data_IF_414489373301
#
_entry.id   IF_414489373301
#
_cell.length_a   1.000
_cell.length_b   1.000
_cell.length_c   1.000
_cell.angle_alpha   90.00
_cell.angle_beta   90.00
_cell.angle_gamma   90.00
#
_symmetry.space_group_name_H-M   'P 1'
#
loop_
_entity.id
_entity.type
_entity.pdbx_description
1 polymer ?
#
# COMPACT_ATOMS: atom_id res chain seq x y z
N UNK A 1 17.75 -27.01 26.98
CA UNK A 1 17.09 -25.40 25.96
C UNK A 1 16.68 -24.85 26.47
N UNK A 2 17.46 -23.45 27.04
CA UNK A 2 16.16 -22.37 28.04
C UNK A 2 15.26 -21.56 26.90
N UNK A 3 14.65 -21.07 27.06
CA UNK A 3 13.46 -20.13 26.49
C UNK A 3 13.61 -18.50 27.06
N UNK A 4 14.30 -17.35 26.36
CA UNK A 4 14.47 -16.04 27.11
C UNK A 4 12.97 -15.30 26.89
N UNK A 5 12.26 -14.54 27.75
CA UNK A 5 11.40 -13.80 27.42
C UNK A 5 11.72 -12.29 26.81
N UNK A 6 10.82 -11.69 25.82
CA UNK A 6 11.17 -10.80 25.45
C UNK A 6 10.30 -10.12 25.78
N UNK A 7 10.46 -8.59 25.62
CA UNK A 7 9.30 -7.04 26.17
C UNK A 7 8.51 -7.90 24.66
N UNK A 8 6.88 -7.39 24.96
CA UNK A 8 5.80 -7.29 23.41
C UNK A 8 6.72 -6.15 22.69
N UNK A 9 6.14 -7.09 21.42
CA UNK A 9 6.64 -6.15 20.43
C UNK A 9 6.56 -7.12 18.86
N UNK A 10 6.99 -6.40 18.02
CA UNK A 10 6.39 -7.06 16.40
C UNK A 10 6.86 -8.19 16.03
N UNK A 11 6.86 -9.14 16.66
CA UNK A 11 8.21 -10.16 16.76
C UNK A 11 7.27 -11.56 15.84
N UNK A 12 6.74 -10.97 15.04
CA UNK A 12 6.51 -11.95 13.99
C UNK A 12 7.00 -12.08 12.86
N UNK A 13 8.24 -12.69 12.38
CA UNK A 13 9.14 -12.72 11.40
C UNK A 13 9.29 -14.04 10.44
N UNK A 14 9.43 -14.26 9.60
CA UNK A 14 9.05 -12.90 8.39
C UNK A 14 8.16 -12.76 7.81
N UNK A 15 7.69 -11.79 7.95
CA UNK A 15 6.49 -10.98 7.14
C UNK A 15 6.61 -10.49 5.83
N UNK A 16 5.48 -10.97 4.74
CA UNK A 16 5.77 -10.67 3.02
C UNK A 16 5.78 -8.91 3.01
N UNK A 17 6.31 -8.19 2.81
CA UNK A 17 6.40 -7.01 2.00
C UNK A 17 5.42 -6.53 0.76
N UNK A 18 4.05 -5.86 1.09
CA UNK A 18 2.97 -5.50 -0.14
C UNK A 18 3.51 -4.53 -0.40
N UNK A 19 3.15 -3.87 -1.69
CA UNK A 19 2.99 -2.84 -1.98
C UNK A 19 1.39 -2.30 -2.50
N UNK A 20 0.39 -1.35 -1.50
CA UNK A 20 -0.66 -1.13 -1.61
C UNK A 20 -1.13 -0.04 -2.01
N UNK A 21 -1.35 -0.05 -3.23
CA UNK A 21 -2.36 1.12 -4.32
C UNK A 21 -3.59 1.73 -3.84
N UNK A 22 -3.64 2.99 -3.14
CA UNK A 22 -4.68 3.71 -3.33
C UNK A 22 -4.61 4.76 -3.58
N UNK A 23 -6.43 5.65 -4.22
CA UNK A 23 -6.14 7.16 -4.51
C UNK A 23 -7.71 7.45 -3.82
N UNK A 24 -7.30 8.97 -3.42
CA UNK A 24 -9.05 9.26 -3.12
C UNK A 24 -9.55 9.28 -3.95
N UNK A 25 -10.79 9.34 -3.80
CA UNK A 25 -12.26 9.13 -5.11
C UNK A 25 -12.04 10.96 -5.57
N UNK A 26 -12.48 11.03 -6.69
CA UNK A 26 -12.79 12.46 -7.50
C UNK A 26 -11.32 12.85 -7.67
N UNK A 27 -11.30 14.16 -8.60
CA UNK A 27 -10.00 14.53 -8.61
C UNK A 27 -9.13 15.89 -7.15
N UNK A 28 -9.84 15.69 -6.57
CA UNK A 28 -9.24 16.82 -4.89
C UNK A 28 -9.46 16.06 -4.29
N UNK A 29 -8.08 15.92 -3.43
CA UNK A 29 -7.86 15.34 -2.31
C UNK A 29 -8.09 16.44 -0.96
N UNK A 30 -8.56 16.63 0.35
CA UNK A 30 -9.05 17.26 0.79
C UNK A 30 -7.95 17.69 1.76
N UNK A 31 -6.82 16.41 2.36
CA UNK A 31 -5.65 16.10 3.06
C UNK A 31 -4.40 16.18 2.04
N UNK A 32 -5.06 16.90 1.18
CA UNK A 32 -3.40 16.94 0.41
C UNK A 32 -2.96 18.27 0.01
N UNK A 33 -1.95 18.87 0.49
CA UNK A 33 -1.92 20.31 0.71
C UNK A 33 -1.12 20.93 -0.33
N UNK A 34 -0.46 19.95 -1.03
CA UNK A 34 0.35 20.15 -2.53
C UNK A 34 -0.89 19.99 -3.27
N UNK A 35 -1.37 20.72 -4.24
CA UNK A 35 -2.21 20.55 -5.52
C UNK A 35 -1.65 19.86 -6.57
N UNK A 36 -0.50 19.97 -6.95
CA UNK A 36 0.38 19.21 -8.02
C UNK A 36 0.66 17.50 -7.59
N UNK A 37 -0.34 17.15 -6.38
CA UNK A 37 -0.15 15.80 -5.95
C UNK A 37 -1.99 15.08 -5.42
N UNK A 38 -2.73 16.21 -5.61
CA UNK A 38 -3.61 15.75 -5.11
C UNK A 38 -4.58 15.13 -6.33
N UNK A 39 -5.73 14.36 -6.11
CA UNK A 39 -5.89 13.74 -6.76
C UNK A 39 -5.49 11.96 -7.12
N UNK A 40 -3.75 12.14 -7.14
CA UNK A 40 -3.13 11.19 -7.75
C UNK A 40 -2.95 9.71 -7.18
N UNK A 41 -2.85 9.32 -8.02
CA UNK A 41 -2.92 7.52 -7.03
C UNK A 41 -1.14 7.54 -5.78
N UNK A 42 -1.27 7.11 -4.48
CA UNK A 42 -0.46 6.90 -3.75
C UNK A 42 -0.11 5.32 -3.58
N UNK A 43 1.23 4.62 -3.16
CA UNK A 43 1.21 3.78 -2.23
C UNK A 43 2.19 3.70 -1.02
N UNK A 44 1.52 2.52 -0.53
CA UNK A 44 1.46 2.35 0.97
C UNK A 44 2.95 0.47 0.71
N UNK A 45 3.94 0.64 1.44
CA UNK A 45 4.06 -0.57 1.36
C UNK A 45 3.87 -0.67 3.04
N UNK A 46 3.20 -2.32 3.04
CA UNK A 46 2.48 -2.83 4.38
C UNK A 46 3.09 -4.13 4.21
N UNK A 47 3.39 -4.75 5.61
CA UNK A 47 3.89 -5.72 6.34
C UNK A 47 2.79 -6.41 6.68
N UNK A 48 1.92 -5.83 7.34
CA UNK A 48 0.69 -6.45 8.01
C UNK A 48 -0.60 -6.92 7.28
N UNK A 49 -0.11 -7.88 6.30
CA UNK A 49 -1.12 -8.31 5.32
C UNK A 49 -1.30 -9.43 5.41
N UNK A 50 -2.45 -10.34 5.09
CA UNK A 50 -2.57 -11.39 5.28
C UNK A 50 -3.80 -12.01 4.89
N UNK A 51 -4.47 -13.25 4.83
CA UNK A 51 -5.39 -13.87 3.85
C UNK A 51 -6.46 -14.47 5.43
N UNK A 52 -7.84 -13.87 4.98
CA UNK A 52 -8.44 -13.81 6.29
C UNK A 52 -9.74 -15.09 6.19
N UNK A 53 -9.94 -14.91 5.02
CA UNK A 53 -10.96 -16.33 4.60
C UNK A 53 -10.71 -16.53 3.31
N UNK A 54 -11.03 -18.09 2.67
CA UNK A 54 -10.71 -18.81 1.94
C UNK A 54 -12.35 -18.78 0.72
N UNK A 55 -13.46 -18.76 1.91
CA UNK A 55 -14.66 -18.55 1.11
C UNK A 55 -15.23 -17.92 2.09
N UNK A 56 -16.11 -16.42 1.24
CA UNK A 56 -15.21 -15.83 0.17
C UNK A 56 -14.20 -15.29 0.32
N UNK A 57 -12.80 -15.87 -0.54
CA UNK A 57 -11.36 -15.72 -0.47
C UNK A 57 -11.68 -13.69 0.22
N UNK A 58 -10.72 -13.65 0.81
CA UNK A 58 -10.37 -12.18 1.71
C UNK A 58 -8.99 -12.48 2.53
N UNK A 59 -8.75 -11.29 2.05
CA UNK A 59 -7.66 -10.61 2.90
C UNK A 59 -7.97 -9.54 3.62
N UNK A 60 -6.68 -9.07 4.48
CA UNK A 60 -7.05 -7.49 5.38
C UNK A 60 -5.31 -7.32 4.85
N UNK A 61 -5.62 -5.97 5.31
CA UNK A 61 -4.32 -5.12 5.77
C UNK A 61 -4.52 -4.11 7.15
N UNK A 62 -3.94 -3.73 7.79
CA UNK A 62 -3.44 -2.90 8.79
C UNK A 62 -2.71 -1.70 8.65
N UNK A 63 -3.62 -0.77 8.61
CA UNK A 63 -2.64 0.50 8.52
C UNK A 63 -3.44 1.52 9.34
N UNK A 64 -2.21 2.02 9.93
CA UNK A 64 -2.63 3.25 11.24
C UNK A 64 -3.45 4.46 10.65
N UNK A 65 -4.09 5.24 11.55
CA UNK A 65 -4.67 6.50 11.12
C UNK A 65 -3.95 7.27 10.87
N UNK A 66 -2.43 7.17 11.19
CA UNK A 66 -1.47 8.49 10.69
C UNK A 66 -0.76 8.66 9.96
N UNK A 67 -1.27 6.91 9.06
CA UNK A 67 -0.34 7.30 7.63
C UNK A 67 -1.31 7.95 6.50
N UNK A 68 -0.53 8.69 5.59
CA UNK A 68 -1.46 9.45 4.49
C UNK A 68 -2.45 8.80 3.68
N UNK A 69 -1.73 7.08 3.58
CA UNK A 69 -2.89 6.65 2.79
C UNK A 69 -4.22 6.26 3.54
N UNK A 70 -4.04 6.55 4.82
CA UNK A 70 -5.36 6.07 5.73
C UNK A 70 -6.53 6.34 4.91
N UNK A 71 -6.85 7.52 5.21
CA UNK A 71 -7.47 8.79 4.58
C UNK A 71 -8.33 8.21 3.27
N UNK A 72 -6.96 7.74 2.06
CA UNK A 72 -7.81 7.85 1.13
C UNK A 72 -8.26 6.15 0.88
N UNK A 73 -7.99 5.15 1.07
CA UNK A 73 -8.42 4.17 1.53
C UNK A 73 -9.90 4.08 1.83
N UNK A 74 -10.19 4.98 3.20
CA UNK A 74 -11.24 4.57 3.54
C UNK A 74 -12.14 5.56 3.02
N UNK A 75 -12.17 6.45 2.33
CA UNK A 75 -12.99 7.50 1.50
C UNK A 75 -13.16 6.26 -0.07
N UNK A 76 -12.23 6.23 -0.20
CA UNK A 76 -12.45 4.93 -1.80
C UNK A 76 -13.28 3.69 -1.15
N UNK A 77 -13.41 3.48 0.19
CA UNK A 77 -13.47 2.05 0.42
C UNK A 77 -13.05 0.67 -0.44
N UNK A 78 -11.94 1.10 -1.51
CA UNK A 78 -11.32 -0.09 -2.38
C UNK A 78 -9.74 0.58 -2.26
N UNK A 79 -8.91 -0.62 -2.60
CA UNK A 79 -7.26 -0.50 -3.11
C UNK A 79 -6.89 -1.78 -3.41
N UNK A 80 -5.87 -1.73 -4.12
CA UNK A 80 -4.81 -2.61 -4.47
C UNK A 80 -3.53 -3.16 -3.66
N UNK A 81 -4.08 -4.89 -3.68
CA UNK A 81 -2.23 -5.41 -3.18
C UNK A 81 -1.55 -5.67 -4.19
N UNK A 82 -0.55 -5.03 -4.57
CA UNK A 82 0.35 -5.43 -5.34
C UNK A 82 1.93 -6.22 -5.23
N UNK A 83 2.42 -7.50 -5.04
CA UNK A 83 3.11 -8.13 -4.96
C UNK A 83 4.41 -7.85 -4.91
N UNK A 84 5.32 -7.95 -4.41
CA UNK A 84 6.71 -7.03 -4.50
C UNK A 84 7.72 -8.41 -5.06
N UNK A 85 8.55 -8.03 -5.72
CA UNK A 85 9.95 -8.86 -6.44
C UNK A 85 11.07 -8.48 -6.17
N UNK A 86 12.14 -8.82 -6.07
CA UNK A 86 13.41 -8.86 -6.30
C UNK A 86 13.84 -7.32 -6.90
N UNK A 87 13.06 -7.34 -8.08
CA UNK A 87 13.39 -5.86 -8.88
C UNK A 87 12.76 -4.68 -8.40
N UNK A 88 11.17 -4.65 -7.71
CA UNK A 88 10.95 -3.65 -6.61
C UNK A 88 11.28 -3.77 -5.44
N UNK A 89 12.24 -4.24 -5.38
CA UNK A 89 12.66 -3.98 -3.45
C UNK A 89 13.16 -2.43 -3.10
N UNK A 90 13.83 -1.90 -4.12
CA UNK A 90 14.00 -0.62 -3.88
C UNK A 90 12.67 0.18 -3.85
N UNK A 91 11.94 0.33 -4.59
CA UNK A 91 10.26 0.85 -4.96
C UNK A 91 9.49 0.40 -3.26
N UNK A 92 9.20 -0.88 -3.21
CA UNK A 92 9.19 -1.44 -1.92
C UNK A 92 9.97 -0.42 -0.47
N UNK A 93 10.91 -0.65 -0.04
CA UNK A 93 11.67 0.31 0.95
C UNK A 93 11.02 1.87 1.06
N UNK A 94 11.03 2.78 -0.34
CA UNK A 94 11.02 4.21 -0.43
C UNK A 94 9.59 4.36 -0.32
N UNK A 95 8.30 3.09 -1.03
CA UNK A 95 6.86 3.29 -0.40
C UNK A 95 6.88 3.43 1.07
N UNK A 96 7.78 2.61 1.61
CA UNK A 96 7.51 2.37 3.04
C UNK A 96 7.98 3.63 3.86
N UNK A 97 8.79 4.32 3.35
CA UNK A 97 9.39 5.37 4.35
C UNK A 97 8.95 6.91 3.87
N UNK A 98 8.69 6.93 2.75
CA UNK A 98 8.56 8.30 2.13
C UNK A 98 6.92 8.15 2.68
N UNK A 99 6.47 9.89 2.54
CA UNK A 99 4.88 9.98 2.33
C UNK A 99 4.31 10.78 1.05
N UNK A 100 2.97 10.07 0.78
CA UNK A 100 2.73 10.35 -0.27
C UNK A 100 1.53 12.23 -0.35
N UNK A 101 2.04 12.68 0.44
CA UNK A 101 1.92 13.98 1.02
C UNK A 101 2.88 14.95 -0.22
N UNK A 102 4.06 14.61 0.41
CA UNK A 102 5.43 15.04 0.04
C UNK A 102 5.98 14.56 -1.88
N UNK A 103 5.59 13.59 -2.04
CA UNK A 103 6.37 12.68 -3.46
C UNK A 103 5.51 12.35 -3.97
N UNK A 104 5.36 12.41 -5.07
CA UNK A 104 4.42 11.03 -6.12
C UNK A 104 5.77 9.94 -6.22
N UNK A 105 5.20 8.85 -5.78
CA UNK A 105 5.92 7.94 -5.00
C UNK A 105 5.80 6.61 -6.71
N UNK A 106 5.09 6.69 -7.40
CA UNK A 106 4.81 6.62 -8.84
C UNK A 106 6.01 6.46 -10.15
N UNK A 107 5.57 7.91 -9.79
CA UNK A 107 6.99 9.18 -10.78
C UNK A 107 8.66 8.78 -9.79
N UNK A 108 8.43 9.06 -8.91
CA UNK A 108 9.87 9.16 -7.95
C UNK A 108 10.42 7.40 -8.05
N UNK A 109 9.97 6.27 -8.39
CA UNK A 109 10.30 4.98 -8.76
C UNK A 109 10.14 4.37 -9.59
N UNK A 110 9.60 5.57 -10.77
CA UNK A 110 9.38 4.77 -12.32
C UNK A 110 8.50 3.70 -12.52
N UNK A 111 7.36 4.01 -11.66
CA UNK A 111 5.87 3.25 -11.72
C UNK A 111 5.29 3.31 -12.37
N UNK A 112 4.46 2.30 -13.27
CA UNK A 112 3.27 2.85 -13.72
C UNK A 112 1.95 2.49 -13.32
N UNK A 113 1.38 3.31 -13.28
CA UNK A 113 -0.33 2.78 -12.84
C UNK A 113 -1.40 2.07 -13.85
N UNK A 114 -1.23 0.84 -13.23
CA UNK A 114 -2.39 0.29 -14.31
C UNK A 114 -3.28 -0.20 -14.22
N UNK A 115 -4.52 0.38 -15.16
CA UNK A 115 -5.78 0.39 -14.58
C UNK A 115 -6.28 -0.77 -14.35
N UNK A 116 -7.19 -1.03 -13.05
CA UNK A 116 -7.39 -2.01 -12.40
C UNK A 116 -8.77 -2.45 -13.20
N UNK A 117 -9.11 -3.69 -13.45
CA UNK A 117 -10.42 -4.12 -13.69
C UNK A 117 -11.60 -4.57 -12.83
N UNK A 118 -11.98 -4.26 -11.66
CA UNK A 118 -12.93 -4.61 -10.67
C UNK A 118 -12.82 -3.01 -9.91
N UNK A 119 -11.92 -2.61 -9.88
CA UNK A 119 -11.72 -1.21 -8.72
C UNK A 119 -11.17 -0.23 -9.43
N UNK A 120 -11.80 0.99 -8.88
CA UNK A 120 -11.13 2.48 -9.94
C UNK A 120 -9.74 2.51 -9.36
N UNK A 121 -9.13 2.18 -7.94
CA UNK A 121 -8.23 2.52 -8.05
C UNK A 121 -6.74 1.78 -9.21
N UNK A 122 -5.80 2.34 -9.51
CA UNK A 122 -4.91 1.48 -10.09
C UNK A 122 -4.04 0.91 -9.65
N UNK A 123 -3.52 -0.26 -10.18
CA UNK A 123 -2.33 -1.08 -9.31
C UNK A 123 -1.34 -0.55 -10.27
N UNK A 124 0.26 -1.40 -10.29
CA UNK A 124 1.36 -1.22 -9.98
C UNK A 124 1.77 -2.06 -11.69
N UNK A 125 2.06 -1.67 -12.77
CA UNK A 125 2.34 -2.37 -14.07
C UNK A 125 3.59 -3.61 -14.07
N UNK A 126 4.31 -3.27 -13.15
CA UNK A 126 5.35 -3.66 -12.15
C UNK A 126 5.83 -4.86 -11.35
N UNK A 127 4.28 -4.88 -10.81
CA UNK A 127 4.64 -5.79 -9.90
C UNK A 127 3.56 -7.11 -10.55
N UNK A 128 3.85 -8.30 -10.75
CA UNK A 128 3.61 -9.81 -11.10
C UNK A 128 2.73 -10.16 -10.81
N UNK A 129 1.40 -9.70 -10.24
CA UNK A 129 0.21 -9.94 -9.34
C UNK A 129 -0.30 -8.68 -8.37
N UNK A 130 -1.72 -8.03 -9.31
CA UNK A 130 -2.22 -7.18 -8.35
C UNK A 130 -3.33 -8.11 -8.07
N UNK A 131 -3.84 -7.54 -6.31
CA UNK A 131 -5.12 -8.17 -5.76
C UNK A 131 -6.11 -7.17 -5.89
N UNK A 132 -7.09 -6.98 -6.33
CA UNK A 132 -8.10 -5.80 -6.37
C UNK A 132 -9.49 -6.33 -5.28
#
# INVERSE_FOLDING_TARGET
>A
MGKSAFKPGNMLYPLPAVMVSCQYPGTSDPECSNPALSGRPNILTVAWAGTVCTNPPMLSISVRPERYSYHMIEAAGEFVVNLTTESLVRATDYCGVRSGRDVDKFKEMHLTPLASREVSVPGIAESPVNIE
#
